data_IF_393008399205
#
_entry.id   IF_393008399205
#
_cell.length_a   1.000
_cell.length_b   1.000
_cell.length_c   1.000
_cell.angle_alpha   90.00
_cell.angle_beta   90.00
_cell.angle_gamma   90.00
#
_symmetry.space_group_name_H-M   'P 1'
#
loop_
_entity.id
_entity.type
_entity.pdbx_description
1 polymer ?
#
# COMPACT_ATOMS: atom_id res chain seq x y z
N UNK A 1 17.02 -7.46 0.81
CA UNK A 1 17.92 -8.12 2.00
C UNK A 1 17.47 -7.55 3.46
N UNK A 2 17.33 -8.32 4.56
CA UNK A 2 16.52 -7.78 5.69
C UNK A 2 17.31 -6.90 6.81
N UNK A 3 17.22 -5.35 6.48
CA UNK A 3 18.38 -4.80 7.28
C UNK A 3 18.78 -5.56 8.66
N UNK A 4 18.20 -6.23 9.76
CA UNK A 4 18.59 -7.05 10.90
C UNK A 4 19.13 -8.16 10.13
N UNK A 5 19.39 -8.77 9.69
CA UNK A 5 20.41 -9.41 9.52
C UNK A 5 21.71 -9.36 8.81
N UNK A 6 21.69 -8.18 8.28
CA UNK A 6 22.95 -7.31 7.62
C UNK A 6 23.27 -6.70 9.45
N UNK A 7 22.73 -6.22 10.31
CA UNK A 7 23.17 -6.16 11.40
C UNK A 7 24.18 -6.68 12.12
N UNK A 8 22.86 -8.22 12.40
CA UNK A 8 23.78 -8.98 13.12
C UNK A 8 24.70 -9.54 13.00
N UNK A 9 24.98 -9.86 11.42
CA UNK A 9 26.25 -10.20 11.08
C UNK A 9 27.29 -9.43 11.32
N UNK A 10 27.49 -8.40 10.84
CA UNK A 10 28.31 -6.94 11.09
C UNK A 10 28.32 -7.25 12.52
N UNK A 11 27.79 -6.85 13.96
CA UNK A 11 27.69 -6.91 15.14
C UNK A 11 28.48 -8.73 15.39
N UNK A 12 28.48 -9.54 14.73
CA UNK A 12 29.09 -10.20 15.49
C UNK A 12 30.34 -10.04 15.09
N UNK A 13 30.67 -9.90 13.94
CA UNK A 13 32.20 -9.73 13.05
C UNK A 13 32.65 -8.69 14.23
N UNK A 14 31.85 -7.49 14.81
CA UNK A 14 32.74 -6.37 15.49
C UNK A 14 32.88 -7.12 17.13
N UNK A 15 32.17 -7.63 17.78
CA UNK A 15 32.47 -8.21 19.03
C UNK A 15 33.23 -9.51 19.29
N UNK A 16 33.78 -9.94 17.94
CA UNK A 16 34.33 -11.21 17.94
C UNK A 16 35.86 -10.89 16.76
N UNK A 17 36.92 -9.62 16.91
CA UNK A 17 37.48 -9.43 16.15
C UNK A 17 38.55 -11.06 16.00
N UNK A 18 38.45 -11.63 17.08
CA UNK A 18 39.35 -12.62 17.12
C UNK A 18 39.43 -13.71 15.80
N UNK A 19 37.92 -14.07 15.79
CA UNK A 19 37.22 -14.74 14.72
C UNK A 19 36.86 -14.49 13.63
N UNK A 20 36.58 -13.16 13.44
CA UNK A 20 36.10 -12.36 12.39
C UNK A 20 36.46 -12.61 10.99
N UNK A 21 36.09 -13.55 10.26
CA UNK A 21 36.21 -13.91 9.14
C UNK A 21 35.09 -13.20 7.71
N UNK A 22 35.78 -11.93 7.58
CA UNK A 22 35.16 -10.97 6.47
C UNK A 22 34.75 -11.60 5.36
N UNK A 23 35.25 -12.30 4.50
CA UNK A 23 34.84 -13.34 3.59
C UNK A 23 34.03 -14.37 3.53
N UNK A 24 33.58 -14.84 4.52
CA UNK A 24 32.58 -15.49 5.10
C UNK A 24 31.11 -14.32 5.29
N UNK A 25 31.18 -13.65 6.02
CA UNK A 25 30.44 -12.60 6.12
C UNK A 25 29.89 -12.24 5.01
N UNK A 26 30.93 -11.65 3.85
CA UNK A 26 30.54 -11.39 2.44
C UNK A 26 29.93 -12.44 1.74
N UNK A 27 30.05 -13.21 1.81
CA UNK A 27 29.31 -14.81 1.12
C UNK A 27 27.91 -14.92 1.57
N UNK A 28 27.89 -15.20 3.40
CA UNK A 28 26.37 -14.64 3.90
C UNK A 28 25.50 -13.78 3.64
N UNK A 29 25.86 -12.74 3.47
CA UNK A 29 25.32 -11.32 3.11
C UNK A 29 25.34 -11.01 1.39
N UNK A 30 26.03 -11.83 0.66
CA UNK A 30 25.74 -11.53 -0.70
C UNK A 30 26.48 -10.66 -1.10
N UNK A 31 27.47 -9.50 -0.71
CA UNK A 31 27.98 -8.83 -0.94
C UNK A 31 29.77 -8.49 -0.87
N UNK A 32 30.38 -7.69 -1.30
CA UNK A 32 31.74 -7.67 -1.56
C UNK A 32 32.66 -7.60 -0.35
N UNK A 33 33.74 -7.96 -0.20
CA UNK A 33 34.53 -7.24 0.98
C UNK A 33 34.78 -6.19 1.66
N UNK A 34 34.58 -5.19 0.36
CA UNK A 34 34.51 -3.73 0.74
C UNK A 34 33.33 -3.58 0.88
N UNK A 35 32.25 -3.65 1.06
CA UNK A 35 30.64 -3.59 1.42
C UNK A 35 30.97 -4.34 3.23
N UNK A 36 31.52 -4.78 2.80
CA UNK A 36 31.64 -5.71 4.61
C UNK A 36 32.41 -4.52 5.91
N UNK A 37 33.46 -3.83 5.15
CA UNK A 37 34.56 -2.80 5.75
C UNK A 37 33.77 -1.47 5.86
N UNK A 38 33.20 -1.12 4.90
CA UNK A 38 32.14 0.19 5.17
C UNK A 38 31.31 0.12 5.84
N UNK A 39 30.25 -1.66 6.40
CA UNK A 39 29.22 -1.39 7.16
C UNK A 39 29.85 -1.34 8.83
N UNK A 40 30.97 -2.13 8.80
CA UNK A 40 31.86 -2.63 9.74
C UNK A 40 32.37 -0.68 10.62
N UNK A 41 33.05 0.16 9.81
CA UNK A 41 33.25 1.52 10.01
C UNK A 41 31.99 2.37 10.38
N UNK A 42 30.88 2.00 9.47
CA UNK A 42 29.65 2.53 9.67
C UNK A 42 28.92 2.10 10.99
N UNK A 43 28.89 0.55 11.73
CA UNK A 43 28.89 0.31 12.76
C UNK A 43 29.64 0.76 14.15
N UNK A 44 30.50 1.04 13.65
CA UNK A 44 31.87 1.12 14.52
C UNK A 44 30.89 3.16 15.04
N UNK A 45 30.80 3.74 14.26
CA UNK A 45 30.66 5.47 14.32
C UNK A 45 28.88 5.68 14.80
N UNK A 46 27.81 4.41 14.07
CA UNK A 46 26.53 4.64 14.61
C UNK A 46 26.14 3.58 15.33
N UNK A 47 26.30 2.75 15.15
CA UNK A 47 25.82 1.60 15.72
C UNK A 47 24.80 0.51 14.65
N UNK A 48 23.75 0.57 15.71
CA UNK A 48 22.61 -0.29 15.04
C UNK A 48 22.18 0.46 13.82
N UNK A 49 21.95 2.20 14.21
CA UNK A 49 21.50 3.09 13.21
C UNK A 49 21.89 3.35 11.98
N UNK A 50 22.81 2.92 11.69
CA UNK A 50 23.62 2.47 10.60
C UNK A 50 22.70 1.53 9.32
N UNK A 51 22.26 0.80 9.94
CA UNK A 51 21.43 -0.25 9.07
C UNK A 51 20.11 0.03 8.74
N UNK A 52 19.48 0.89 9.93
CA UNK A 52 18.09 1.60 9.56
C UNK A 52 18.09 2.36 8.02
N UNK A 53 17.01 2.34 7.60
CA UNK A 53 16.94 2.81 6.10
C UNK A 53 16.92 4.75 6.44
N UNK A 54 17.27 5.42 5.87
CA UNK A 54 17.34 6.92 6.25
C UNK A 54 15.73 7.42 5.59
N UNK A 55 14.78 6.69 4.66
CA UNK A 55 13.41 7.02 4.45
C UNK A 55 12.59 5.74 5.05
N UNK A 56 13.10 5.32 6.45
CA UNK A 56 11.85 3.97 6.81
C UNK A 56 11.27 5.32 8.16
N UNK A 57 10.22 5.44 7.99
CA UNK A 57 9.10 6.08 8.69
C UNK A 57 8.72 7.73 8.13
N UNK A 58 9.86 7.80 7.22
CA UNK A 58 9.74 9.33 6.33
C UNK A 58 8.69 9.04 5.46
N UNK A 59 7.73 10.29 5.51
CA UNK A 59 6.33 10.02 4.50
C UNK A 59 6.76 10.99 3.51
N UNK A 60 7.00 10.95 1.98
CA UNK A 60 7.21 12.02 1.46
C UNK A 60 6.17 13.27 1.45
N UNK A 61 6.78 14.62 1.21
CA UNK A 61 5.93 15.06 1.28
C UNK A 61 4.96 15.59 0.00
N UNK A 62 4.63 14.96 -1.00
CA UNK A 62 3.84 14.77 -1.78
C UNK A 62 2.55 13.49 -1.28
N UNK A 63 2.85 13.15 0.32
CA UNK A 63 1.50 12.40 0.86
C UNK A 63 0.62 13.24 1.17
N UNK A 64 -0.65 12.48 0.50
CA UNK A 64 -2.49 13.17 0.69
C UNK A 64 -1.89 12.95 2.31
N UNK A 65 -2.93 14.16 2.62
CA UNK A 65 -3.05 14.17 4.27
C UNK A 65 -4.02 13.24 4.70
N UNK A 66 -4.22 12.86 6.22
CA UNK A 66 -5.08 11.61 6.48
C UNK A 66 -6.43 12.32 6.62
N UNK A 67 -6.74 13.71 6.45
CA UNK A 67 -7.67 14.20 7.12
C UNK A 67 -8.63 14.26 5.52
N UNK A 68 -7.86 14.89 4.36
CA UNK A 68 -7.93 14.99 3.16
C UNK A 68 -8.88 13.66 2.59
N UNK A 69 -7.64 12.78 2.60
CA UNK A 69 -8.10 11.14 2.56
C UNK A 69 -9.59 10.97 2.93
N UNK A 70 -9.48 10.88 4.52
CA UNK A 70 -10.86 10.62 5.11
C UNK A 70 -12.22 11.54 4.51
N UNK A 71 -12.13 13.00 4.33
CA UNK A 71 -13.12 13.83 3.60
C UNK A 71 -13.22 13.37 2.14
N UNK A 72 -12.35 12.69 1.37
CA UNK A 72 -12.41 12.42 -0.15
C UNK A 72 -13.39 10.81 0.29
N UNK A 73 -13.66 10.33 0.95
CA UNK A 73 -14.32 8.81 0.91
C UNK A 73 -15.66 9.03 1.83
N UNK A 74 -15.57 10.16 2.76
CA UNK A 74 -16.71 10.83 3.25
C UNK A 74 -17.83 11.33 2.15
N UNK A 75 -17.24 12.62 1.41
CA UNK A 75 -17.90 12.93 0.33
C UNK A 75 -18.75 11.78 -0.90
N UNK A 76 -17.57 10.52 -1.18
CA UNK A 76 -17.92 9.60 -1.71
C UNK A 76 -19.20 9.27 -1.43
N UNK A 77 -19.28 8.50 -0.20
CA UNK A 77 -20.40 8.08 0.68
C UNK A 77 -21.37 9.01 0.81
N UNK A 78 -21.23 10.37 1.40
CA UNK A 78 -23.03 11.07 1.45
C UNK A 78 -23.17 11.56 0.11
N UNK A 79 -22.79 12.04 -0.39
CA UNK A 79 -23.17 13.21 -1.66
C UNK A 79 -22.73 12.80 -2.80
N UNK A 80 -21.80 11.93 -3.01
CA UNK A 80 -21.16 11.93 -4.74
C UNK A 80 -21.30 10.09 -5.24
N UNK A 81 -21.59 9.42 -4.14
CA UNK A 81 -22.77 7.43 -4.41
C UNK A 81 -22.14 7.38 -6.09
N UNK A 82 -22.77 7.88 -6.59
CA UNK A 82 -23.04 7.18 -8.32
C UNK A 82 -22.09 8.23 -8.84
N UNK A 83 -21.28 8.60 -8.57
CA UNK A 83 -20.49 9.62 -9.51
C UNK A 83 -18.89 8.74 -10.12
N UNK A 84 -19.04 8.44 -11.46
CA UNK A 84 -17.98 8.22 -11.64
C UNK A 84 -16.57 8.71 -11.53
N UNK A 85 -15.25 8.06 -10.61
CA UNK A 85 -14.51 8.54 -10.31
C UNK A 85 -13.57 10.00 -10.80
N UNK A 86 -13.44 9.71 -12.43
CA UNK A 86 -13.66 10.57 -13.26
C UNK A 86 -14.21 12.03 -12.95
N UNK A 87 -15.04 11.87 -13.04
CA UNK A 87 -16.53 13.15 -13.13
C UNK A 87 -16.42 13.46 -11.08
N UNK A 88 -16.12 12.44 -10.50
CA UNK A 88 -15.81 12.72 -8.99
C UNK A 88 -14.58 13.59 -8.28
N UNK A 89 -13.17 13.43 -9.13
CA UNK A 89 -12.32 14.04 -9.41
C UNK A 89 -12.93 15.47 -9.88
N UNK A 90 -13.35 15.71 -10.90
CA UNK A 90 -14.03 16.96 -11.65
C UNK A 90 -14.82 17.72 -10.31
N UNK A 91 -15.65 17.13 -9.66
CA UNK A 91 -16.72 17.92 -8.55
C UNK A 91 -15.65 17.74 -7.26
N UNK A 92 -14.85 17.48 -6.95
CA UNK A 92 -13.61 17.83 -5.91
C UNK A 92 -13.50 18.80 -5.79
N UNK A 93 -12.82 19.20 -7.42
CA UNK A 93 -12.01 19.96 -7.57
C UNK A 93 -12.54 21.58 -7.92
N UNK A 94 -13.90 21.23 -8.66
CA UNK A 94 -14.69 22.66 -8.62
C UNK A 94 -15.67 23.03 -6.97
N UNK A 95 -16.13 21.74 -6.59
CA UNK A 95 -17.12 22.08 -5.39
C UNK A 95 -16.51 22.27 -3.91
N UNK A 96 -15.37 21.61 -3.70
CA UNK A 96 -14.72 21.18 -2.42
C UNK A 96 -13.44 21.69 -2.71
N UNK A 97 -12.81 22.42 -3.53
CA UNK A 97 -11.65 22.92 -3.80
C UNK A 97 -10.46 21.71 -3.56
N UNK A 98 -10.70 20.48 -3.64
CA UNK A 98 -9.48 19.47 -3.46
C UNK A 98 -9.25 18.99 -5.09
N UNK A 99 -7.59 19.32 -4.87
CA UNK A 99 -6.50 19.10 -6.48
C UNK A 99 -6.03 17.96 -5.79
N UNK A 100 -7.04 16.40 -5.95
CA UNK A 100 -5.90 15.34 -6.61
C UNK A 100 -6.38 14.47 -7.65
N UNK A 101 -5.18 14.22 -7.79
CA UNK A 101 -5.31 13.06 -9.20
C UNK A 101 -6.54 11.78 -9.06
N UNK A 102 -6.96 11.88 -10.55
CA UNK A 102 -7.83 10.38 -10.27
C UNK A 102 -7.20 9.04 -10.04
N UNK A 103 -6.14 9.30 -10.15
CA UNK A 103 -5.60 7.83 -9.41
C UNK A 103 -5.01 7.85 -8.00
N UNK A 104 -5.00 8.65 -7.61
CA UNK A 104 -4.93 8.96 -6.67
C UNK A 104 -6.23 8.84 -5.73
N UNK A 105 -7.64 9.48 -6.16
CA UNK A 105 -8.26 8.96 -5.65
C UNK A 105 -9.26 7.86 -5.68
N UNK A 106 -8.94 7.18 -6.82
CA UNK A 106 -8.73 5.63 -7.27
C UNK A 106 -8.18 4.98 -6.03
N UNK A 107 -7.51 4.92 -6.11
CA UNK A 107 -6.25 4.53 -4.80
C UNK A 107 -7.26 4.86 -2.77
N UNK A 108 -7.40 5.85 -2.91
CA UNK A 108 -8.20 6.04 -1.68
C UNK A 108 -9.30 5.46 -1.69
N UNK A 109 -10.48 5.64 -2.62
CA UNK A 109 -11.33 4.88 -2.86
C UNK A 109 -11.36 3.00 -2.70
N UNK A 110 -10.23 2.55 -3.54
CA UNK A 110 -9.77 1.21 -3.37
C UNK A 110 -9.16 0.45 -1.56
N UNK A 111 -8.81 1.51 -0.65
CA UNK A 111 -8.20 1.12 0.11
C UNK A 111 -9.37 1.06 1.14
N UNK A 112 -10.43 1.12 0.44
CA UNK A 112 -11.71 1.46 1.47
C UNK A 112 -13.20 0.17 0.54
N UNK A 113 -12.28 -0.71 -0.04
CA UNK A 113 -12.90 -1.65 -1.32
C UNK A 113 -14.11 -0.96 -1.68
N UNK A 114 -13.97 0.31 -1.69
CA UNK A 114 -15.16 0.44 -3.43
C UNK A 114 -14.34 0.91 -4.24
N UNK A 115 -15.46 0.10 -5.33
CA UNK A 115 -15.00 -0.06 -6.73
C UNK A 115 -15.36 0.56 -7.77
N UNK A 116 -14.88 1.34 -8.79
CA UNK A 116 -15.35 2.08 -10.41
C UNK A 116 -16.10 0.73 -10.58
N UNK A 117 -17.54 1.40 -11.27
CA UNK A 117 -18.26 0.52 -11.73
C UNK A 117 -17.55 -0.52 -12.83
N UNK A 118 -16.71 0.27 -13.63
CA UNK A 118 -15.97 0.00 -14.83
C UNK A 118 -14.90 -1.22 -14.30
N UNK A 119 -14.36 -1.84 -12.94
CA UNK A 119 -13.54 -2.47 -12.59
C UNK A 119 -13.74 -3.61 -13.28
N UNK A 120 -12.26 -3.85 -13.73
CA UNK A 120 -11.83 -5.33 -14.25
C UNK A 120 -12.23 -6.93 -13.49
N UNK A 121 -13.04 -7.62 -14.06
CA UNK A 121 -13.19 -9.08 -13.51
C UNK A 121 -12.01 -9.78 -12.81
N UNK A 122 -10.89 -9.07 -13.13
CA UNK A 122 -9.21 -9.07 -12.92
C UNK A 122 -9.26 -8.58 -11.61
N UNK A 123 -9.53 -7.42 -11.17
CA UNK A 123 -9.66 -6.48 -10.08
C UNK A 123 -10.53 -6.72 -9.29
N UNK A 124 -11.81 -7.40 -9.82
CA UNK A 124 -12.74 -7.78 -8.54
C UNK A 124 -12.35 -9.26 -8.10
N UNK A 125 -11.81 -10.01 -8.69
CA UNK A 125 -11.20 -11.69 -8.24
C UNK A 125 -10.38 -11.08 -7.16
N UNK A 126 -8.97 -10.21 -7.39
CA UNK A 126 -8.14 -10.25 -6.44
C UNK A 126 -8.55 -9.79 -5.31
N UNK A 127 -9.77 -8.86 -5.36
CA UNK A 127 -10.33 -7.67 -3.63
C UNK A 127 -10.96 -8.68 -3.12
N UNK A 128 -12.14 -9.84 -3.69
CA UNK A 128 -12.75 -10.42 -3.15
C UNK A 128 -11.59 -11.79 -2.86
N UNK A 129 -11.03 -12.59 -2.88
CA UNK A 129 -9.67 -13.09 -2.90
C UNK A 129 -9.12 -12.35 -1.30
N UNK A 130 -8.55 -10.98 -1.54
CA UNK A 130 -8.00 -10.41 -0.13
C UNK A 130 -9.24 -10.42 0.84
N UNK A 131 -10.62 -9.95 0.56
CA UNK A 131 -11.95 -9.92 1.53
C UNK A 131 -12.15 -11.19 2.20
N UNK A 132 -12.29 -12.74 1.44
CA UNK A 132 -12.16 -13.72 1.80
C UNK A 132 -10.77 -14.15 2.86
N UNK A 133 -9.47 -13.85 3.03
CA UNK A 133 -8.56 -13.99 3.74
C UNK A 133 -8.68 -13.22 4.74
N UNK A 134 -9.18 -11.74 4.98
CA UNK A 134 -9.65 -10.69 6.11
C UNK A 134 -10.64 -11.69 6.63
N UNK A 135 -11.57 -12.13 6.31
CA UNK A 135 -12.83 -12.73 7.07
C UNK A 135 -11.96 -13.97 7.64
N UNK A 136 -11.16 -14.95 7.24
CA UNK A 136 -10.76 -16.03 8.16
C UNK A 136 -9.91 -15.18 8.88
N UNK A 137 -9.36 -14.06 9.00
CA UNK A 137 -8.56 -13.40 10.20
C UNK A 137 -9.39 -12.64 11.46
N UNK A 138 -10.50 -12.09 10.98
CA UNK A 138 -10.95 -11.75 11.49
C UNK A 138 -11.59 -11.71 12.90
N UNK A 139 -11.21 -10.84 13.96
CA UNK A 139 -11.94 -11.27 15.73
C UNK A 139 -13.00 -11.37 15.91
N UNK A 140 -13.55 -10.06 15.11
CA UNK A 140 -14.59 -8.92 15.88
C UNK A 140 -15.98 -9.39 14.96
N UNK A 141 -16.97 -9.72 15.51
CA UNK A 141 -18.44 -9.35 14.63
C UNK A 141 -18.49 -7.80 13.96
N UNK A 142 -18.09 -7.10 14.36
CA UNK A 142 -18.30 -5.68 13.33
C UNK A 142 -17.79 -5.87 12.25
N UNK A 143 -16.28 -5.88 12.74
CA UNK A 143 -15.13 -6.25 11.29
C UNK A 143 -15.85 -7.08 10.23
N UNK A 144 -15.97 -8.49 11.20
CA UNK A 144 -16.64 -9.64 9.77
C UNK A 144 -18.27 -8.90 9.00
N UNK A 145 -18.70 -7.65 9.69
CA UNK A 145 -20.06 -7.73 9.34
C UNK A 145 -19.70 -6.28 8.02
N UNK A 146 -18.38 -5.77 8.58
CA UNK A 146 -17.92 -4.96 7.70
C UNK A 146 -17.16 -5.69 6.46
N UNK A 147 -16.77 -6.85 6.46
CA UNK A 147 -16.18 -7.27 5.16
C UNK A 147 -17.00 -8.19 4.58
N UNK A 148 -18.51 -8.30 5.23
CA UNK A 148 -19.34 -8.86 5.04
C UNK A 148 -20.05 -7.86 3.54
N UNK A 149 -20.25 -6.55 4.32
CA UNK A 149 -20.56 -5.86 3.44
C UNK A 149 -19.83 -5.06 2.05
N UNK A 150 -18.42 -5.36 2.19
CA UNK A 150 -18.39 -4.98 1.26
C UNK A 150 -17.50 -6.27 0.25
N UNK A 151 -17.91 -7.43 0.55
CA UNK A 151 -18.37 -8.27 -0.23
C UNK A 151 -19.39 -8.05 -1.07
N UNK A 152 -20.68 -7.92 -0.84
CA UNK A 152 -21.62 -7.53 -1.84
C UNK A 152 -21.66 -6.86 -2.43
N UNK A 153 -21.08 -5.61 -1.96
CA UNK A 153 -20.48 -4.23 -2.69
C UNK A 153 -20.02 -4.33 -4.00
N UNK A 154 -18.38 -5.43 -3.76
CA UNK A 154 -18.46 -5.53 -4.84
C UNK A 154 -18.64 -6.56 -6.08
N UNK A 155 -19.56 -7.17 -5.32
CA UNK A 155 -21.04 -8.02 -6.16
C UNK A 155 -21.63 -6.98 -7.22
N UNK A 156 -22.14 -5.90 -6.55
CA UNK A 156 -23.28 -4.95 -6.59
C UNK A 156 -22.37 -4.27 -8.06
N UNK A 157 -21.36 -4.18 -7.94
CA UNK A 157 -20.84 -3.06 -8.38
C UNK A 157 -20.29 -3.53 -10.23
N UNK A 158 -21.78 -4.03 -10.78
CA UNK A 158 -21.84 -4.03 -12.01
C UNK A 158 -22.14 -2.79 -13.00
N UNK A 159 -21.28 -2.66 -14.20
CA UNK A 159 -21.50 -1.44 -15.21
C UNK A 159 -23.32 -1.42 -15.40
N UNK A 160 -23.83 -0.59 -14.85
CA UNK A 160 -25.28 -0.85 -14.60
C UNK A 160 -25.81 0.02 -16.35
N UNK A 161 -24.92 0.03 -17.51
CA UNK A 161 -25.34 0.35 -18.61
C UNK A 161 -25.81 -1.01 -19.20
N UNK A 162 -26.97 -0.98 -19.58
CA UNK A 162 -27.06 -2.25 -20.46
C UNK A 162 -26.13 -2.70 -22.00
N UNK A 163 -26.19 -3.87 -22.22
CA UNK A 163 -24.80 -4.25 -23.19
C UNK A 163 -25.67 -4.09 -24.82
N UNK A 164 -25.09 -3.00 -25.27
CA UNK A 164 -25.72 -2.51 -26.48
C UNK A 164 -26.00 -4.27 -27.29
N UNK A 165 -27.22 -3.69 -27.79
CA UNK A 165 -27.83 -5.38 -27.92
C UNK A 165 -27.16 -5.41 -30.21
N UNK A 166 -27.16 -3.98 -30.13
CA UNK A 166 -26.96 -3.87 -31.47
C UNK A 166 -26.15 -3.27 -31.99
N UNK A 167 -25.19 -2.97 -33.27
CA UNK A 167 -24.48 -2.26 -33.50
C UNK A 167 -24.57 -0.95 -33.60
N UNK A 168 -24.31 0.21 -33.15
CA UNK A 168 -24.08 1.81 -33.23
C UNK A 168 -24.84 2.40 -31.78
N UNK A 169 -25.27 1.27 -30.70
CA UNK A 169 -25.88 2.27 -30.24
C UNK A 169 -25.18 2.27 -28.92
N UNK A 170 -25.27 3.47 -28.40
CA UNK A 170 -24.90 4.11 -27.10
C UNK A 170 -25.47 4.36 -25.74
#
# INVERSE_FOLDING_TARGET
MNEQKKYEVIKGLADHPDTANKNRAAMVLGCTRRHINRMLQGYIKSGKKFFLHGNKGKKPATTISHDIRRQVIDLYRTKYYDANFEHYTELLKKNEGICISHSSVMNILESEYILSPKATKAKRRRIKQKLKAKKETAKTKKELASIQANLVAIDDAHSRRPRCAYFGEL
#
